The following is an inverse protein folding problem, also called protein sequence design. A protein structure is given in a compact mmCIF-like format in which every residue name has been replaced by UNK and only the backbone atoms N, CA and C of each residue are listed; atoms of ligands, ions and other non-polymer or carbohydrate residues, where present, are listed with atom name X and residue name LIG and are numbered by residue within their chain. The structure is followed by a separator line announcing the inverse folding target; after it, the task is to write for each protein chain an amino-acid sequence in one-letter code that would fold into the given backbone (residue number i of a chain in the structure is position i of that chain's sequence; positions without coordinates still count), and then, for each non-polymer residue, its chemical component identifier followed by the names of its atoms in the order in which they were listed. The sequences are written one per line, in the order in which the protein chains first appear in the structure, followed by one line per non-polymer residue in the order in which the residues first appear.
data_IF_291335553867
#
_entry.id   IF_291335553867
#
_cell.length_a   1.000
_cell.length_b   1.000
_cell.length_c   1.000
_cell.angle_alpha   90.00
_cell.angle_beta   90.00
_cell.angle_gamma   90.00
#
_symmetry.space_group_name_H-M   'P 1'
#
loop_
_entity.id
_entity.type
_entity.pdbx_description
1 polymer ?
#
# COMPACT_ATOMS: atom_id res chain seq x y z
N UNK A 1 -40.37 -43.36 18.42
CA UNK A 1 -40.57 -41.96 17.49
C UNK A 1 -39.51 -41.32 18.28
N UNK A 2 -38.60 -40.41 17.20
CA UNK A 2 -37.48 -39.93 17.86
C UNK A 2 -36.40 -40.21 16.52
N UNK A 3 -36.79 -39.74 15.49
CA UNK A 3 -35.86 -39.02 14.78
C UNK A 3 -35.17 -37.69 15.08
N UNK A 4 -33.99 -37.80 15.45
CA UNK A 4 -32.90 -36.40 15.66
C UNK A 4 -32.71 -35.94 13.69
N UNK A 5 -33.38 -34.88 13.84
CA UNK A 5 -33.36 -33.81 12.53
C UNK A 5 -31.44 -34.27 12.17
N UNK A 6 -31.39 -34.98 11.06
CA UNK A 6 -29.75 -34.77 10.65
C UNK A 6 -29.47 -33.21 10.33
N UNK A 7 -28.60 -32.71 10.91
CA UNK A 7 -27.83 -31.36 10.70
C UNK A 7 -27.41 -31.23 9.01
N UNK A 8 -28.84 -30.58 8.28
CA UNK A 8 -28.62 -30.13 6.94
C UNK A 8 -27.51 -30.16 6.21
N UNK A 9 -26.41 -31.48 5.94
CA UNK A 9 -24.72 -31.34 5.52
C UNK A 9 -25.22 -29.98 4.15
N UNK A 10 -24.41 -29.04 4.45
CA UNK A 10 -24.35 -28.50 3.66
C UNK A 10 -24.31 -28.72 2.09
N UNK A 11 -25.42 -28.35 0.76
CA UNK A 11 -25.06 -28.87 -0.50
C UNK A 11 -23.61 -28.11 -0.51
N UNK A 12 -23.36 -27.55 -0.50
CA UNK A 12 -21.99 -26.64 -0.56
C UNK A 12 -21.04 -27.87 -0.19
N UNK A 13 -20.33 -27.79 1.01
CA UNK A 13 -19.57 -29.06 1.36
C UNK A 13 -19.70 -30.25 0.84
N UNK A 14 -21.26 -30.70 -0.15
CA UNK A 14 -21.39 -31.63 -1.09
C UNK A 14 -20.49 -32.03 -2.16
N UNK A 15 -19.67 -30.51 -2.76
CA UNK A 15 -19.50 -30.53 -4.18
C UNK A 15 -17.76 -30.74 -4.12
N UNK A 16 -17.35 -31.71 -5.14
CA UNK A 16 -15.91 -32.37 -5.58
C UNK A 16 -15.16 -30.96 -5.06
N UNK A 17 -14.04 -31.31 -4.87
CA UNK A 17 -12.88 -30.42 -3.68
C UNK A 17 -12.69 -28.97 -5.38
N UNK A 18 -12.51 -29.68 -6.44
CA UNK A 18 -12.48 -28.75 -7.57
C UNK A 18 -13.02 -27.78 -8.14
N UNK A 19 -14.24 -28.29 -8.18
CA UNK A 19 -15.35 -27.50 -8.02
C UNK A 19 -15.21 -26.46 -6.85
N UNK A 20 -15.29 -26.57 -5.41
CA UNK A 20 -14.77 -25.82 -4.91
C UNK A 20 -13.86 -25.14 -4.75
N UNK A 21 -12.49 -24.78 -5.10
CA UNK A 21 -11.30 -24.33 -5.48
C UNK A 21 -11.96 -23.67 -7.01
N UNK A 22 -12.46 -23.77 -8.01
CA UNK A 22 -12.91 -23.32 -9.12
C UNK A 22 -13.57 -22.09 -8.66
N UNK A 23 -14.78 -21.93 -7.62
CA UNK A 23 -15.12 -21.21 -6.64
C UNK A 23 -14.79 -19.85 -6.12
N UNK A 24 -13.43 -20.92 -5.67
CA UNK A 24 -12.49 -19.56 -4.61
C UNK A 24 -11.92 -19.00 -5.70
N UNK A 25 -11.42 -19.74 -7.08
CA UNK A 25 -11.09 -18.71 -8.13
C UNK A 25 -11.81 -17.76 -8.93
N UNK A 26 -12.65 -17.34 -8.30
CA UNK A 26 -13.91 -16.50 -8.97
C UNK A 26 -14.07 -15.30 -8.25
N UNK A 27 -13.17 -15.45 -6.93
CA UNK A 27 -13.88 -14.81 -5.36
C UNK A 27 -12.73 -13.00 -5.71
N UNK A 28 -13.56 -12.19 -5.93
CA UNK A 28 -13.06 -10.44 -6.58
C UNK A 28 -11.67 -10.12 -5.91
N UNK A 29 -11.69 -10.72 -4.88
CA UNK A 29 -10.59 -9.86 -3.87
C UNK A 29 -10.51 -10.96 -3.00
N UNK A 30 -9.09 -10.28 -1.83
CA UNK A 30 -8.42 -11.35 -1.08
C UNK A 30 -9.19 -11.24 0.56
N UNK A 31 -9.58 -9.70 0.55
CA UNK A 31 -9.93 -9.79 1.95
C UNK A 31 -12.11 -10.40 1.71
N UNK A 32 -12.58 -10.78 0.22
CA UNK A 32 -13.71 -11.64 0.45
C UNK A 32 -13.27 -13.21 0.22
N UNK A 33 -11.74 -13.29 0.03
CA UNK A 33 -11.45 -14.84 0.00
C UNK A 33 -11.24 -15.07 1.72
N UNK A 34 -10.58 -14.44 2.46
CA UNK A 34 -10.64 -14.40 3.83
C UNK A 34 -11.15 -14.62 4.62
N UNK A 35 -12.35 -13.65 4.29
CA UNK A 35 -13.76 -14.21 4.88
C UNK A 35 -14.61 -15.31 4.43
N UNK A 36 -14.62 -16.24 3.24
CA UNK A 36 -14.90 -17.09 2.91
C UNK A 36 -14.57 -18.39 3.21
N UNK A 37 -13.00 -18.27 3.17
CA UNK A 37 -12.41 -19.39 3.77
C UNK A 37 -12.37 -19.34 5.68
N UNK A 38 -13.06 -18.59 6.15
CA UNK A 38 -13.18 -18.40 7.96
C UNK A 38 -14.37 -18.62 7.85
N UNK A 39 -15.39 -18.54 7.07
CA UNK A 39 -16.67 -18.79 7.39
C UNK A 39 -17.18 -20.34 7.22
N UNK A 40 -16.26 -20.73 6.32
CA UNK A 40 -16.30 -22.91 6.33
C UNK A 40 -15.17 -23.51 5.99
N UNK A 41 -15.70 -24.76 6.67
CA UNK A 41 -14.47 -25.37 6.85
C UNK A 41 -14.23 -26.21 5.69
N UNK A 42 -14.88 -26.39 5.04
CA UNK A 42 -15.09 -26.92 3.88
C UNK A 42 -13.98 -26.62 2.70
N UNK A 43 -14.84 -24.68 2.42
CA UNK A 43 -13.78 -23.82 1.98
C UNK A 43 -12.41 -23.60 1.96
N UNK A 44 -12.15 -23.94 3.39
CA UNK A 44 -10.72 -23.47 4.26
C UNK A 44 -10.09 -24.85 3.67
N UNK A 45 -10.70 -25.89 3.63
CA UNK A 45 -9.70 -27.56 3.39
C UNK A 45 -9.58 -27.45 2.05
N UNK A 46 -10.75 -26.49 1.41
CA UNK A 46 -10.04 -26.74 -0.82
C UNK A 46 -9.22 -25.85 -0.53
N UNK A 47 -9.25 -24.81 -0.14
CA UNK A 47 -7.89 -23.85 -0.23
C UNK A 47 -6.50 -24.38 0.54
N UNK A 48 -6.47 -25.02 1.35
CA UNK A 48 -5.47 -24.93 1.80
C UNK A 48 -4.55 -26.30 0.83
N UNK A 49 -5.35 -26.88 0.13
CA UNK A 49 -4.77 -27.63 -0.69
C UNK A 49 -4.36 -27.10 -2.21
N UNK A 50 -4.78 -25.93 -2.39
CA UNK A 50 -4.76 -24.95 -3.69
C UNK A 50 -4.71 -23.70 -3.88
N UNK A 51 -3.54 -23.15 -2.45
CA UNK A 51 -3.76 -22.09 -1.94
C UNK A 51 -3.01 -20.69 -3.05
N UNK A 52 -1.71 -21.21 -3.67
CA UNK A 52 -1.08 -20.68 -4.43
C UNK A 52 -1.64 -20.23 -5.85
N UNK A 53 -2.33 -21.24 -6.34
CA UNK A 53 -3.11 -21.25 -7.69
C UNK A 53 -4.15 -20.11 -7.11
N UNK A 54 -5.24 -20.21 -6.08
CA UNK A 54 -5.86 -19.57 -5.88
C UNK A 54 -5.91 -18.05 -5.74
N UNK A 55 -4.25 -17.45 -5.31
CA UNK A 55 -3.93 -16.25 -4.39
C UNK A 55 -3.20 -15.63 -5.97
N UNK A 56 -2.89 -16.47 -6.92
CA UNK A 56 -2.24 -15.91 -8.35
C UNK A 56 -3.11 -15.86 -9.11
N UNK A 57 -4.13 -16.37 -9.21
CA UNK A 57 -4.97 -15.48 -9.98
C UNK A 57 -5.77 -15.02 -9.75
N UNK A 58 -6.40 -14.63 -8.66
CA UNK A 58 -6.95 -13.49 -8.03
C UNK A 58 -5.70 -12.09 -7.65
N UNK A 59 -4.98 -12.61 -7.31
CA UNK A 59 -3.68 -11.07 -7.58
C UNK A 59 -3.26 -10.61 -8.81
N UNK A 60 -3.30 -11.12 -9.84
CA UNK A 60 -3.06 -11.19 -11.52
C UNK A 60 -4.20 -10.36 -11.61
N UNK A 61 -5.79 -11.01 -11.00
CA UNK A 61 -6.82 -10.11 -11.80
C UNK A 61 -6.75 -8.28 -11.15
N UNK A 62 -5.85 -8.22 -10.13
CA UNK A 62 -6.13 -6.77 -9.27
C UNK A 62 -4.96 -6.20 -9.61
N UNK A 63 -3.81 -6.75 -9.85
CA UNK A 63 -2.35 -6.02 -9.83
C UNK A 63 -1.92 -6.16 -11.61
N UNK A 64 -1.69 -5.22 -12.39
CA UNK A 64 -0.75 -5.42 -13.18
C UNK A 64 0.68 -6.00 -12.96
N UNK A 65 1.04 -6.81 -14.02
CA UNK A 65 2.46 -7.22 -14.04
C UNK A 65 3.33 -6.34 -13.99
N UNK A 66 3.14 -5.50 -14.67
CA UNK A 66 4.07 -3.56 -14.33
C UNK A 66 4.72 -3.11 -13.48
N UNK A 67 3.62 -3.73 -12.36
CA UNK A 67 3.38 -2.87 -11.07
C UNK A 67 4.20 -3.92 -9.86
N UNK A 68 4.52 -5.36 -10.34
CA UNK A 68 5.21 -6.33 -9.24
C UNK A 68 5.90 -6.36 -8.90
N UNK A 69 7.33 -5.46 -9.26
CA UNK A 69 8.34 -4.83 -8.50
C UNK A 69 8.28 -3.71 -8.00
N UNK A 70 7.48 -2.96 -7.53
CA UNK A 70 6.79 -2.50 -6.40
C UNK A 70 6.23 -3.03 -5.56
N UNK A 71 4.84 -3.66 -5.67
CA UNK A 71 4.25 -4.37 -5.12
C UNK A 71 5.52 -5.41 -3.77
N UNK A 72 6.02 -6.05 -5.21
CA UNK A 72 7.46 -6.97 -3.98
C UNK A 72 8.08 -6.27 -3.03
N UNK A 73 8.72 -5.10 -3.18
CA UNK A 73 9.62 -4.55 -2.57
C UNK A 73 8.75 -3.42 -0.97
N UNK A 74 7.57 -3.18 -1.52
CA UNK A 74 6.69 -2.82 -0.39
C UNK A 74 6.43 -3.85 -0.01
N UNK A 75 6.07 -5.49 0.21
CA UNK A 75 5.90 -6.79 0.66
C UNK A 75 6.96 -7.12 1.45
N UNK A 76 8.19 -6.98 0.78
CA UNK A 76 9.15 -7.23 1.58
C UNK A 76 9.77 -6.21 2.71
N UNK A 77 9.70 -5.38 2.69
CA UNK A 77 9.76 -4.25 3.75
C UNK A 77 8.94 -3.79 4.80
N UNK A 78 7.55 -4.62 4.27
CA UNK A 78 6.58 -4.76 5.27
C UNK A 78 7.13 -5.64 6.45
N UNK A 79 8.00 -6.92 6.14
CA UNK A 79 8.20 -7.58 6.97
C UNK A 79 10.09 -6.96 7.26
N UNK A 80 10.15 -5.72 7.18
CA UNK A 80 11.53 -5.54 7.99
C UNK A 80 11.33 -5.23 9.97
N UNK A 81 10.93 -6.09 10.35
CA UNK A 81 11.27 -6.28 11.65
C UNK A 81 12.21 -7.20 12.05
N UNK A 82 13.40 -7.22 12.87
CA UNK A 82 14.16 -5.60 13.15
C UNK A 82 14.57 -5.38 12.46
N UNK A 83 14.76 -4.05 12.24
CA UNK A 83 14.77 -3.03 11.12
C UNK A 83 16.60 -3.16 11.29
N UNK A 84 17.24 -3.17 10.46
CA UNK A 84 18.43 -3.05 9.90
C UNK A 84 19.08 -2.02 8.63
N UNK A 85 20.05 -1.76 8.57
CA UNK A 85 20.60 -1.05 7.55
C UNK A 85 21.10 -1.66 6.43
N UNK A 86 21.55 -3.08 6.49
CA UNK A 86 21.94 -4.22 5.44
C UNK A 86 20.80 -4.38 4.92
N UNK A 87 19.84 -4.73 5.86
CA UNK A 87 18.37 -5.16 4.88
C UNK A 87 17.86 -3.94 4.16
N UNK A 88 17.93 -3.01 4.49
CA UNK A 88 17.38 -1.91 3.92
C UNK A 88 17.87 -2.05 2.58
N UNK A 89 19.38 -1.89 2.55
CA UNK A 89 20.24 -1.78 1.17
C UNK A 89 19.81 -3.10 0.50
N UNK A 90 19.81 -4.27 0.97
CA UNK A 90 19.45 -5.15 0.22
C UNK A 90 18.03 -5.21 -0.18
N UNK A 91 17.13 -4.73 -0.22
CA UNK A 91 15.93 -4.93 -0.41
C UNK A 91 15.63 -3.60 -1.34
N UNK A 92 16.44 -2.20 -1.39
CA UNK A 92 16.73 -1.18 -2.03
C UNK A 92 17.31 -1.59 -3.44
N UNK A 93 18.98 -2.35 -3.25
CA UNK A 93 19.92 -3.01 -4.35
C UNK A 93 18.67 -3.79 -5.31
N UNK A 94 17.67 -4.94 -4.86
CA UNK A 94 16.95 -5.99 -5.93
C UNK A 94 16.07 -4.87 -6.24
N UNK A 95 15.36 -3.75 -5.56
CA UNK A 95 14.43 -3.45 -6.21
C UNK A 95 15.01 -2.23 -7.34
N UNK A 96 16.08 -1.43 -7.26
CA UNK A 96 16.44 -0.41 -8.40
C UNK A 96 17.21 -1.69 -9.19
N UNK A 97 17.86 -2.67 -9.11
CA UNK A 97 18.39 -3.74 -10.30
C UNK A 97 17.08 -4.14 -10.74
N UNK A 98 15.92 -3.82 -10.69
CA UNK A 98 14.92 -4.87 -11.01
C UNK A 98 15.19 -6.35 -11.07
N UNK A 99 15.54 -6.98 -10.07
CA UNK A 99 16.01 -8.34 -9.65
C UNK A 99 14.85 -8.95 -9.21
N UNK A 100 13.91 -9.95 -9.87
CA UNK A 100 12.54 -10.95 -10.17
C UNK A 100 12.99 -11.74 -8.61
N UNK A 101 11.82 -11.39 -7.77
CA UNK A 101 11.77 -12.20 -6.45
C UNK A 101 10.88 -13.34 -7.01
N UNK A 102 11.18 -14.29 -6.80
CA UNK A 102 10.22 -15.62 -6.59
C UNK A 102 9.41 -15.45 -5.62
N UNK A 103 8.46 -15.20 -5.78
CA UNK A 103 7.83 -15.16 -4.54
C UNK A 103 6.22 -16.46 -4.51
N UNK A 104 6.40 -17.39 -3.68
CA UNK A 104 5.30 -17.92 -3.30
C UNK A 104 3.93 -16.80 -2.49
N UNK A 105 2.97 -16.72 -2.71
CA UNK A 105 2.31 -15.94 -1.97
C UNK A 105 1.32 -17.07 -0.74
N UNK A 106 1.65 -16.51 0.15
CA UNK A 106 0.94 -17.12 0.93
C UNK A 106 -0.24 -15.86 1.61
N UNK A 107 -1.44 -16.31 2.21
CA UNK A 107 -2.59 -15.83 2.55
C UNK A 107 -2.37 -14.57 3.25
N UNK A 108 -1.67 -14.37 4.44
CA UNK A 108 -1.27 -13.25 5.02
C UNK A 108 -0.44 -12.30 3.72
N UNK A 109 0.72 -12.47 2.99
CA UNK A 109 1.17 -11.30 2.12
C UNK A 109 0.09 -10.89 1.08
N UNK A 110 -0.67 -12.08 0.73
CA UNK A 110 -1.26 -11.58 -0.03
C UNK A 110 -2.74 -10.84 0.48
N UNK A 111 -2.90 -10.83 1.64
CA UNK A 111 -4.06 -9.86 2.46
C UNK A 111 -3.52 -8.48 2.48
N UNK A 112 -1.79 -8.34 3.13
CA UNK A 112 -1.25 -7.16 3.27
C UNK A 112 -1.43 -6.35 2.25
N UNK A 113 -1.03 -7.08 0.55
CA UNK A 113 -0.99 -6.80 -0.60
C UNK A 113 -2.44 -6.29 -1.51
N UNK A 114 -3.13 -6.80 -0.84
CA UNK A 114 -4.46 -6.30 -1.13
C UNK A 114 -4.88 -5.26 -0.45
N UNK A 115 -4.84 -5.23 1.01
CA UNK A 115 -5.34 -4.24 2.01
C UNK A 115 -5.07 -2.68 1.33
N UNK A 116 -3.71 -2.95 1.23
CA UNK A 116 -2.87 -1.79 0.57
C UNK A 116 -3.10 -1.51 -1.06
N UNK A 117 -3.21 -1.89 -1.38
CA UNK A 117 -3.81 -2.04 -3.16
C UNK A 117 -5.58 -1.14 -3.19
N UNK A 118 -6.18 -1.62 -2.17
CA UNK A 118 -7.59 -1.58 -2.18
C UNK A 118 -7.50 0.29 -1.49
N UNK A 119 -6.85 1.24 -0.60
CA UNK A 119 -6.37 1.80 -0.36
C UNK A 119 -5.52 2.90 -1.36
N UNK A 120 -4.92 2.25 -1.64
CA UNK A 120 -4.37 3.16 -2.76
C UNK A 120 -5.33 3.32 -4.44
N UNK A 121 -5.88 2.41 -4.75
CA UNK A 121 -7.10 2.80 -5.82
C UNK A 121 -8.09 3.80 -5.31
N UNK A 122 -8.25 4.33 -3.92
CA UNK A 122 -8.86 5.21 -3.37
C UNK A 122 -8.41 6.66 -3.56
N UNK A 123 -7.02 6.37 -3.63
CA UNK A 123 -6.16 8.03 -3.27
C UNK A 123 -5.41 8.11 -4.33
N UNK A 124 -5.84 7.10 -5.75
CA UNK A 124 -5.55 7.65 -6.86
C UNK A 124 -7.27 8.50 -7.59
N UNK A 125 -8.04 7.86 -7.39
CA UNK A 125 -9.34 8.98 -8.08
C UNK A 125 -9.34 10.24 -7.24
N UNK A 126 -9.19 10.37 -5.83
CA UNK A 126 -9.18 11.33 -5.50
C UNK A 126 -8.00 12.55 -5.65
N UNK A 127 -6.63 12.02 -5.94
CA UNK A 127 -5.23 12.52 -6.14
C UNK A 127 -5.73 13.19 -7.83
N UNK A 128 -6.07 12.60 -8.77
CA UNK A 128 -6.30 12.59 -10.12
C UNK A 128 -7.11 13.83 -9.92
N UNK A 129 -8.77 13.50 -9.32
CA UNK A 129 -9.64 14.79 -8.99
C UNK A 129 -9.02 16.36 -8.63
N UNK A 130 -7.99 15.91 -7.41
CA UNK A 130 -7.07 16.88 -6.69
C UNK A 130 -6.61 18.10 -8.03
N UNK A 131 -5.25 16.80 -8.28
CA UNK A 131 -4.21 17.42 -9.56
C UNK A 131 -4.96 18.34 -10.95
N UNK A 132 -6.51 18.19 -11.06
CA UNK A 132 -7.34 18.43 -12.17
C UNK A 132 -7.94 19.76 -11.59
N UNK A 133 -8.22 19.84 -10.37
CA UNK A 133 -8.72 21.04 -10.38
C UNK A 133 -7.95 21.96 -9.69
N UNK A 134 -6.48 21.82 -10.04
CA UNK A 134 -5.76 22.94 -9.78
C UNK A 134 -5.33 23.20 -11.42
N UNK A 135 -6.01 22.82 -12.36
CA UNK A 135 -5.45 23.42 -14.09
C UNK A 135 -5.60 24.85 -14.22
N UNK A 136 -4.63 25.59 -14.92
CA UNK A 136 -4.65 26.66 -14.49
C UNK A 136 -5.28 27.35 -15.98
N UNK A 137 -6.02 26.63 -16.86
CA UNK A 137 -7.14 27.10 -17.82
C UNK A 137 -8.60 27.60 -17.57
N UNK A 138 -8.68 28.52 -17.92
CA UNK A 138 -10.10 28.61 -17.61
C UNK A 138 -11.15 28.32 -18.30
N UNK A 139 -11.06 27.27 -19.53
CA UNK A 139 -12.12 27.11 -20.06
C UNK A 139 -11.81 25.46 -20.65
N UNK A 140 -10.56 24.62 -19.88
CA UNK A 140 -10.44 23.54 -20.67
C UNK A 140 -11.37 22.12 -20.65
N UNK A 141 -11.54 21.56 -21.61
CA UNK A 141 -11.63 20.42 -22.13
C UNK A 141 -11.98 19.48 -20.93
N UNK A 142 -13.41 18.76 -20.91
CA UNK A 142 -13.83 17.27 -20.32
C UNK A 142 -12.22 16.47 -20.55
N UNK A 143 -11.77 16.84 -19.33
CA UNK A 143 -10.78 15.46 -19.08
C UNK A 143 -10.32 14.61 -19.65
N UNK A 144 -10.01 14.11 -20.49
CA UNK A 144 -9.88 12.50 -20.87
C UNK A 144 -9.61 11.64 -19.16
N UNK A 145 -10.09 10.34 -19.39
CA UNK A 145 -9.51 9.28 -18.27
C UNK A 145 -8.04 8.84 -18.49
N UNK A 146 -7.54 8.94 -17.51
CA UNK A 146 -6.39 8.51 -17.59
C UNK A 146 -5.92 7.98 -18.56
N UNK A 147 -4.91 7.68 -19.05
CA UNK A 147 -3.98 6.70 -19.69
C UNK A 147 -3.82 5.32 -18.95
N UNK A 148 -3.28 4.15 -19.52
CA UNK A 148 -2.73 3.28 -18.52
C UNK A 148 -1.51 3.24 -18.04
N UNK A 149 -0.34 4.21 -18.85
CA UNK A 149 0.51 4.64 -18.39
C UNK A 149 0.90 5.72 -17.20
N UNK A 150 -0.45 6.41 -17.15
CA UNK A 150 -0.58 7.62 -16.15
C UNK A 150 -0.82 7.32 -15.41
N UNK A 151 -1.79 6.41 -14.77
CA UNK A 151 -2.47 5.71 -14.15
C UNK A 151 -1.29 4.55 -13.27
N UNK A 152 -0.79 3.95 -14.08
CA UNK A 152 0.57 3.08 -13.41
C UNK A 152 1.57 3.76 -12.76
N UNK A 153 2.45 5.54 -13.66
CA UNK A 153 2.58 5.60 -12.79
C UNK A 153 2.36 6.47 -11.26
N UNK A 154 0.99 6.76 -11.31
CA UNK A 154 0.78 7.34 -10.00
C UNK A 154 0.69 5.86 -8.85
N UNK A 155 0.32 4.54 -9.32
CA UNK A 155 -0.06 3.62 -8.87
C UNK A 155 1.03 3.67 -7.80
N UNK A 156 2.38 3.87 -8.94
CA UNK A 156 3.77 2.94 -8.79
C UNK A 156 4.24 4.04 -7.63
N UNK A 157 4.22 5.68 -8.02
CA UNK A 157 4.40 6.32 -6.82
C UNK A 157 3.99 6.59 -5.17
N UNK A 158 2.52 5.60 -5.56
CA UNK A 158 1.62 5.09 -4.37
C UNK A 158 2.50 3.94 -3.56
N UNK A 159 2.99 3.15 -3.93
CA UNK A 159 3.80 1.85 -3.75
C UNK A 159 5.36 2.67 -3.34
N UNK A 160 5.92 3.37 -3.81
CA UNK A 160 7.46 4.28 -3.42
C UNK A 160 6.78 4.60 -2.48
N UNK A 161 5.84 5.97 -2.18
CA UNK A 161 5.59 6.25 -1.02
C UNK A 161 5.35 5.37 0.31
N UNK A 162 4.84 3.75 0.14
CA UNK A 162 4.75 2.99 1.17
C UNK A 162 5.76 2.30 1.41
N UNK A 163 6.90 2.29 0.77
CA UNK A 163 8.13 1.23 0.72
C UNK A 163 8.81 2.63 1.28
N UNK A 164 9.23 3.84 1.30
CA UNK A 164 9.73 4.53 1.80
C UNK A 164 8.86 4.71 3.07
N UNK A 165 8.00 4.52 3.41
CA UNK A 165 7.57 4.64 4.49
C UNK A 165 7.92 3.19 5.88
N UNK A 166 7.60 2.17 5.16
CA UNK A 166 8.09 0.75 5.73
C UNK A 166 9.79 0.94 6.01
N UNK A 167 10.50 1.47 5.28
CA UNK A 167 11.86 1.51 5.39
C UNK A 167 12.16 2.88 6.71
N UNK A 168 11.69 3.54 6.41
CA UNK A 168 12.18 4.66 7.71
C UNK A 168 11.34 5.22 8.64
N UNK A 169 9.82 5.15 8.70
CA UNK A 169 9.29 5.12 9.49
C UNK A 169 9.85 5.25 10.99
N UNK A 170 9.27 6.10 11.59
CA UNK A 170 9.70 5.97 12.73
C UNK A 170 9.71 5.37 13.83
N UNK A 171 10.77 4.15 14.77
CA UNK A 171 10.76 3.18 15.28
C UNK A 171 11.67 3.67 16.77
N UNK A 172 11.24 2.69 17.22
CA UNK A 172 11.72 2.77 19.21
C UNK A 172 12.53 2.06 18.88
N UNK A 173 14.30 2.37 18.03
CA UNK A 173 15.25 1.58 18.32
C UNK A 173 16.24 2.35 18.09
N UNK A 174 17.47 1.77 17.72
CA UNK A 174 18.86 2.59 18.36
C UNK A 174 19.01 3.63 16.81
N UNK A 175 18.54 2.88 16.05
CA UNK A 175 19.05 3.15 14.91
C UNK A 175 18.26 4.47 14.51
N UNK A 176 18.03 5.68 14.45
CA UNK A 176 17.15 6.72 14.44
C UNK A 176 18.18 7.23 13.41
N UNK A 177 19.58 7.68 14.10
CA UNK A 177 19.92 8.43 13.33
C UNK A 177 20.72 8.24 11.47
N UNK A 178 21.23 6.68 11.90
CA UNK A 178 21.31 5.97 10.61
C UNK A 178 20.26 5.84 9.39
N UNK A 179 18.77 5.86 10.28
CA UNK A 179 17.83 5.51 9.39
C UNK A 179 17.54 7.06 8.98
N UNK A 180 17.95 7.80 9.40
CA UNK A 180 17.68 9.04 9.16
C UNK A 180 18.42 9.62 7.89
N UNK A 181 19.68 9.60 8.07
CA UNK A 181 20.81 9.82 7.20
C UNK A 181 20.24 8.71 6.02
N UNK A 182 19.96 7.39 5.99
CA UNK A 182 19.87 6.45 4.89
C UNK A 182 18.50 7.38 3.87
N UNK A 183 17.32 7.61 4.53
CA UNK A 183 16.26 8.64 4.55
C UNK A 183 16.20 9.54 3.29
N UNK A 184 17.45 10.56 3.49
CA UNK A 184 17.93 11.47 2.57
C UNK A 184 18.20 11.29 1.81
N UNK A 185 19.07 9.91 1.67
CA UNK A 185 19.69 9.63 0.38
C UNK A 185 18.82 8.65 -0.12
N UNK A 186 17.43 8.45 0.02
CA UNK A 186 16.47 7.38 -0.63
C UNK A 186 16.31 7.26 -2.08
N UNK A 187 15.61 9.28 -2.84
CA UNK A 187 15.28 9.56 -3.33
C UNK A 187 17.07 9.47 -4.69
N UNK A 188 18.07 9.44 -4.24
CA UNK A 188 19.27 9.52 -5.07
C UNK A 188 19.17 7.89 -5.78
N UNK A 189 18.48 7.03 -5.29
CA UNK A 189 18.38 5.80 -5.53
C UNK A 189 17.46 5.76 -7.23
N UNK A 190 16.64 6.86 -7.21
CA UNK A 190 15.45 6.79 -8.51
C UNK A 190 16.21 7.53 -9.84
N UNK A 191 15.47 7.60 -10.33
CA UNK A 191 15.05 8.46 -11.81
C UNK A 191 14.91 10.14 -11.29
N UNK A 192 15.35 11.18 -12.04
CA UNK A 192 14.67 12.29 -11.54
C UNK A 192 13.11 12.21 -11.54
N UNK A 193 12.40 11.84 -12.70
CA UNK A 193 11.22 11.59 -12.51
C UNK A 193 10.58 10.75 -12.21
N UNK A 194 10.77 9.53 -11.52
CA UNK A 194 10.04 9.21 -10.39
C UNK A 194 10.48 9.92 -9.22
N UNK A 195 11.26 10.45 -8.80
CA UNK A 195 11.41 11.48 -7.39
C UNK A 195 10.70 12.20 -7.73
N UNK A 196 9.93 13.05 -8.83
CA UNK A 196 9.49 13.90 -9.01
C UNK A 196 7.91 13.72 -8.71
N UNK A 197 7.42 12.46 -9.14
CA UNK A 197 6.34 11.83 -9.33
C UNK A 197 5.75 11.75 -7.89
N UNK A 198 6.82 10.75 -6.61
CA UNK A 198 6.94 10.74 -5.17
C UNK A 198 6.63 12.18 -4.82
N UNK A 199 7.61 13.08 -5.01
CA UNK A 199 7.21 14.26 -4.25
C UNK A 199 5.39 15.03 -4.68
N UNK A 200 4.95 14.64 -5.81
CA UNK A 200 3.39 14.96 -6.01
C UNK A 200 2.63 14.62 -5.20
N UNK A 201 2.81 13.53 -4.87
CA UNK A 201 1.65 12.34 -4.17
C UNK A 201 1.95 12.97 -2.97
N UNK A 202 3.25 13.14 -2.81
CA UNK A 202 3.48 13.88 -1.16
C UNK A 202 3.07 14.97 -1.01
N UNK A 203 3.24 15.96 -1.20
CA UNK A 203 1.96 17.57 -1.74
C UNK A 203 0.92 17.08 -1.36
N UNK A 204 0.02 16.28 -2.35
CA UNK A 204 -1.10 16.06 -1.84
C UNK A 204 -1.33 15.27 -0.60
N UNK A 205 -0.70 14.53 -0.30
CA UNK A 205 -0.92 13.92 0.86
C UNK A 205 -0.98 14.87 2.25
N UNK A 206 0.13 15.58 2.25
CA UNK A 206 0.24 16.57 3.44
C UNK A 206 -0.86 17.56 2.97
N UNK A 207 -1.62 17.82 2.03
CA UNK A 207 -2.31 18.68 1.58
C UNK A 207 -4.18 17.87 2.17
N UNK A 208 -4.12 16.73 1.84
CA UNK A 208 -5.46 16.19 2.56
C UNK A 208 -5.30 15.60 3.48
N UNK A 209 -3.92 15.23 4.62
CA UNK A 209 -3.85 14.94 5.83
C UNK A 209 -3.75 15.66 6.56
N UNK A 210 -2.99 16.84 6.87
CA UNK A 210 -2.77 17.88 7.62
C UNK A 210 -3.59 18.65 8.12
N UNK A 211 -4.68 18.59 7.32
CA UNK A 211 -5.94 19.36 8.18
C UNK A 211 -6.67 18.44 9.48
N UNK A 212 -6.99 16.93 9.27
CA UNK A 212 -6.82 16.38 10.55
C UNK A 212 -6.17 15.84 11.29
N UNK A 213 -4.45 16.11 10.86
CA UNK A 213 -3.26 15.43 11.79
C UNK A 213 -3.77 17.17 12.50
N UNK A 214 -3.91 18.15 12.13
CA UNK A 214 -3.93 19.61 13.29
C UNK A 214 -5.05 19.76 13.41
N UNK A 215 -6.37 19.17 13.78
CA UNK A 215 -7.35 18.94 14.51
C UNK A 215 -7.34 17.69 15.68
N UNK A 216 -6.69 16.83 15.04
CA UNK A 216 -6.06 15.81 16.09
C UNK A 216 -4.73 16.54 17.19
N UNK A 217 -4.13 17.10 17.16
CA UNK A 217 -2.79 17.76 17.31
C UNK A 217 -3.52 18.80 18.46
N UNK A 218 -4.75 19.75 18.00
CA UNK A 218 -4.96 20.92 18.47
C UNK A 218 -6.40 20.40 19.86
N UNK A 219 -6.62 18.80 19.71
CA UNK A 219 -7.84 18.60 20.54
C UNK A 219 -7.41 17.38 21.82
N UNK A 220 -6.14 16.58 21.34
CA UNK A 220 -5.33 16.21 22.08
C UNK A 220 -4.72 16.49 23.68
N UNK A 221 -4.90 16.27 24.21
CA UNK A 221 -4.43 16.82 25.52
C UNK A 221 -3.01 16.14 25.92
N UNK A 222 -2.93 14.79 25.44
CA UNK A 222 -1.28 14.35 25.07
C UNK A 222 -0.71 15.18 24.18
N UNK A 223 -1.03 15.51 23.06
CA UNK A 223 0.05 16.24 22.26
C UNK A 223 -0.30 17.41 22.52
N UNK A 224 -0.94 18.18 22.92
CA UNK A 224 -0.98 19.42 23.72
C UNK A 224 0.51 19.69 25.50
N UNK A 225 0.42 18.59 25.30
CA UNK A 225 1.45 17.65 26.68
C UNK A 225 2.81 18.02 25.97
N UNK A 226 2.73 17.39 24.86
CA UNK A 226 4.07 17.15 24.29
C UNK A 226 4.43 18.20 23.11
N UNK A 227 3.54 19.50 23.55
CA UNK A 227 3.74 20.43 22.44
C UNK A 227 4.08 20.27 20.92
N UNK A 228 3.50 19.27 20.29
CA UNK A 228 3.49 18.67 19.08
C UNK A 228 3.56 19.66 17.75
N UNK A 229 4.16 20.21 17.36
CA UNK A 229 4.21 21.33 16.25
C UNK A 229 3.50 20.72 15.34
N UNK A 230 2.82 22.20 15.08
CA UNK A 230 0.87 22.09 13.58
C UNK A 230 2.31 21.82 12.80
N UNK A 231 1.49 20.72 11.93
CA UNK A 231 1.67 21.10 10.30
C UNK A 231 1.50 22.48 9.43
N UNK A 232 2.17 23.47 10.07
CA UNK A 232 2.08 24.47 9.17
C UNK A 232 3.21 24.68 8.21
N UNK A 233 2.69 23.79 7.89
CA UNK A 233 3.94 24.00 6.01
C UNK A 233 3.03 25.50 5.39
N UNK A 234 4.10 26.23 5.24
CA UNK A 234 3.68 27.14 4.28
C UNK A 234 4.01 26.57 2.94
N UNK A 235 2.74 26.06 2.05
CA UNK A 235 2.66 25.42 0.70
C UNK A 235 3.29 26.06 -0.11
N UNK A 236 3.71 27.18 0.23
CA UNK A 236 4.56 27.89 -1.22
C UNK A 236 6.22 27.91 -1.08
N UNK A 237 6.67 26.55 -1.09
CA UNK A 237 8.40 26.45 -1.47
C UNK A 237 8.76 26.48 -2.99
N UNK A 238 9.04 27.53 -3.12
CA UNK A 238 9.83 27.15 -4.77
C UNK A 238 10.20 26.39 -5.01
N UNK A 239 10.10 26.16 -6.08
CA UNK A 239 9.98 24.56 -6.95
C UNK A 239 11.39 24.24 -6.62
N UNK A 240 12.55 24.52 -6.17
CA UNK A 240 13.81 23.89 -5.73
C UNK A 240 13.70 23.84 -4.49
N UNK A 241 13.13 23.66 -3.89
CA UNK A 241 12.99 23.59 -2.67
C UNK A 241 12.03 22.03 -2.09
N UNK A 242 10.83 21.63 -2.98
CA UNK A 242 10.76 20.31 -2.79
C UNK A 242 11.26 19.35 -2.33
N UNK A 243 12.70 19.19 -2.62
CA UNK A 243 13.42 18.20 -2.30
C UNK A 243 14.13 18.46 -1.09
N UNK A 244 13.65 19.74 0.00
CA UNK A 244 13.96 19.77 1.67
C UNK A 244 12.48 19.56 2.03
N UNK A 245 11.78 18.57 1.41
CA UNK A 245 10.13 18.62 2.34
C UNK A 245 10.69 17.39 2.79
N UNK A 246 11.13 16.46 2.46
CA UNK A 246 11.83 14.63 2.45
C UNK A 246 12.41 14.35 4.63
N UNK A 247 13.10 15.65 4.38
CA UNK A 247 13.67 15.41 5.67
C UNK A 247 12.80 16.10 6.93
N UNK A 248 11.58 16.46 6.40
CA UNK A 248 10.86 16.99 7.82
C UNK A 248 9.40 16.72 7.63
N UNK A 249 8.83 15.89 6.75
CA UNK A 249 7.60 15.14 7.24
C UNK A 249 8.15 14.01 8.10
N UNK A 250 7.76 14.54 9.35
CA UNK A 250 7.43 13.82 10.36
C UNK A 250 5.70 13.62 10.73
N UNK A 251 5.86 12.89 10.13
CA UNK A 251 3.68 12.35 9.70
C UNK A 251 4.23 10.39 10.39
N UNK A 252 3.93 10.73 11.63
CA UNK A 252 3.64 9.39 12.22
C UNK A 252 2.52 8.66 11.65
N UNK A 253 2.09 8.22 10.67
CA UNK A 253 1.15 7.51 9.81
C UNK A 253 1.53 5.53 10.54
N UNK A 254 0.49 5.60 10.98
CA UNK A 254 0.35 3.96 11.73
C UNK A 254 -1.10 4.07 10.79
N UNK A 255 -1.02 2.84 10.14
CA UNK A 255 -1.88 2.82 9.08
C UNK A 255 -1.91 1.19 10.00
N UNK A 256 -2.52 1.40 10.72
CA UNK A 256 -3.28 -0.56 11.38
C UNK A 256 -4.52 -0.92 10.99
#
# INVERSE_FOLDING_TARGET
MDQVPRAQQSRFASLAVEIRQAILCEIPDIASLNNAVKADESLQSAFSNYESPILDKILNSTLSPELLPEVFAVLESSHLDPWSEERVNEILDRYVERKPTPIRWTLADAQIVGDLHYHIQFFIDDFVSWALSAHPLPNGEIHAPLSSTERFRIEAAFYRFELFCNLFRERNDKNYEIRRERSEQFSEDFAFWEAEQLGCILDYLVDKISPAFNDVARHDILWGEFCVPFDDFDLHPEPHKAFFVWSKLRLPFVMS
#
